data_IF_483282824744
#
_entry.id   IF_483282824744
#
_cell.length_a   1.000
_cell.length_b   1.000
_cell.length_c   1.000
_cell.angle_alpha   90.00
_cell.angle_beta   90.00
_cell.angle_gamma   90.00
#
_symmetry.space_group_name_H-M   'P 1'
#
loop_
_entity.id
_entity.type
_entity.pdbx_description
1 polymer ?
#
# COMPACT_ATOMS: atom_id res chain seq x y z
N UNK A 1 -5.73 5.39 21.36
CA UNK A 1 -4.86 6.32 20.46
C UNK A 1 -3.02 5.64 20.18
N UNK A 2 -3.04 4.38 19.86
CA UNK A 2 -2.31 3.59 19.06
C UNK A 2 -2.03 3.51 18.03
N UNK A 3 -3.04 3.66 17.13
CA UNK A 3 -3.00 3.48 15.31
C UNK A 3 -2.50 4.72 15.01
N UNK A 4 -2.41 5.82 15.35
CA UNK A 4 -1.91 7.44 14.36
C UNK A 4 -0.37 7.15 14.12
N UNK A 5 0.24 6.24 15.39
CA UNK A 5 1.87 5.91 15.27
C UNK A 5 2.72 5.12 14.05
N UNK A 6 1.45 4.31 13.78
CA UNK A 6 2.20 3.33 12.81
C UNK A 6 2.01 3.69 11.45
N UNK A 7 0.78 4.24 11.24
CA UNK A 7 0.59 4.87 9.74
C UNK A 7 2.20 5.74 9.27
N UNK A 8 2.59 6.19 10.15
CA UNK A 8 3.51 7.25 10.03
C UNK A 8 4.62 6.52 9.26
N UNK A 9 5.49 5.20 9.94
CA UNK A 9 6.34 4.47 9.73
C UNK A 9 5.97 3.77 8.36
N UNK A 10 5.07 3.55 8.23
CA UNK A 10 4.53 2.40 7.09
C UNK A 10 4.46 3.64 5.28
N UNK A 11 4.03 5.04 6.13
CA UNK A 11 4.38 5.73 4.82
C UNK A 11 5.75 5.99 4.85
N UNK A 12 6.54 6.03 5.50
CA UNK A 12 8.21 6.48 5.31
C UNK A 12 8.62 5.50 4.39
N UNK A 13 8.30 4.35 4.41
CA UNK A 13 8.83 2.95 4.43
C UNK A 13 8.63 2.89 2.60
N UNK A 14 6.84 3.20 2.40
CA UNK A 14 6.37 3.36 0.92
C UNK A 14 7.05 4.72 0.17
N UNK A 15 7.76 5.79 0.98
CA UNK A 15 7.97 6.73 0.51
C UNK A 15 9.85 6.36 -0.41
N UNK A 16 10.23 5.38 1.16
CA UNK A 16 11.56 4.84 0.85
C UNK A 16 11.48 3.68 -0.44
N UNK A 17 10.82 3.11 -0.48
CA UNK A 17 10.27 2.09 -1.76
C UNK A 17 10.30 2.99 -3.25
N UNK A 18 9.72 4.17 -3.17
CA UNK A 18 9.20 5.00 -4.14
C UNK A 18 10.92 5.00 -5.22
N UNK A 19 11.89 6.13 -3.76
CA UNK A 19 12.65 6.68 -4.40
C UNK A 19 14.06 5.62 -4.43
N UNK A 20 14.30 4.58 -3.94
CA UNK A 20 14.77 3.80 -3.77
C UNK A 20 14.64 2.01 -4.05
N UNK A 21 13.68 1.74 -5.40
CA UNK A 21 13.32 0.84 -5.54
C UNK A 21 13.73 -0.81 -5.76
N UNK A 22 15.40 -0.65 -5.53
CA UNK A 22 16.37 -1.39 -5.62
C UNK A 22 16.61 -1.89 -4.56
N UNK A 23 16.61 -1.13 -3.42
CA UNK A 23 17.26 -1.16 -2.36
C UNK A 23 16.69 -1.09 -0.80
N UNK A 24 15.44 -0.77 -1.12
CA UNK A 24 14.22 -0.69 -0.48
C UNK A 24 13.55 -2.40 0.49
N UNK A 25 13.78 -2.23 1.53
CA UNK A 25 13.19 -3.42 2.37
C UNK A 25 12.15 -3.82 1.95
N UNK A 26 10.82 -3.07 1.46
CA UNK A 26 9.32 -2.66 1.60
C UNK A 26 9.34 -3.09 -0.23
N UNK A 27 10.35 -2.91 -1.11
CA UNK A 27 9.86 -3.57 -2.63
C UNK A 27 9.12 -4.37 -2.89
N UNK A 28 8.92 -5.98 -2.11
CA UNK A 28 8.35 -7.07 -2.35
C UNK A 28 6.49 -5.94 -1.82
N UNK A 29 6.56 -5.68 -0.88
CA UNK A 29 5.69 -5.53 -0.41
C UNK A 29 4.73 -4.29 -1.65
N UNK A 30 5.63 -3.43 -1.89
CA UNK A 30 5.28 -2.63 -3.13
C UNK A 30 4.82 -3.25 -4.15
N UNK A 31 5.49 -3.76 -4.76
CA UNK A 31 5.38 -4.18 -6.14
C UNK A 31 3.94 -5.59 -5.73
N UNK A 32 3.49 -5.79 -4.65
CA UNK A 32 2.28 -7.11 -4.75
C UNK A 32 1.25 -5.54 -4.34
N UNK A 33 1.34 -4.70 -3.81
CA UNK A 33 0.15 -4.06 -4.00
C UNK A 33 -0.01 -3.52 -5.15
N UNK A 34 1.36 -2.91 -5.79
CA UNK A 34 0.98 -2.42 -6.93
C UNK A 34 0.19 -3.43 -8.10
N UNK A 35 0.75 -4.78 -8.14
CA UNK A 35 -0.02 -5.87 -8.59
C UNK A 35 -1.18 -6.03 -9.23
N UNK A 36 -2.01 -5.96 -7.81
CA UNK A 36 -3.02 -6.21 -7.54
C UNK A 36 -4.31 -5.30 -7.48
N UNK A 37 -3.94 -3.26 -7.26
CA UNK A 37 -4.25 -2.45 -7.79
C UNK A 37 -4.20 -1.87 -9.33
N UNK A 38 -3.02 -2.67 -9.79
CA UNK A 38 -3.09 -2.45 -11.20
C UNK A 38 -4.64 -3.34 -12.06
N UNK A 39 -4.40 -4.50 -11.74
CA UNK A 39 -5.73 -5.90 -12.22
C UNK A 39 -7.13 -5.08 -11.64
N UNK A 40 -7.38 -4.49 -10.13
CA UNK A 40 -8.78 -3.70 -10.10
C UNK A 40 -9.22 -2.82 -10.79
N UNK A 41 -8.05 -1.61 -11.40
CA UNK A 41 -8.17 -0.59 -11.65
C UNK A 41 -8.60 -0.92 -13.63
N UNK A 42 -7.79 -2.25 -14.13
CA UNK A 42 -8.11 -2.18 -15.01
C UNK A 42 -9.14 -3.45 -15.09
N UNK A 43 -10.24 -3.84 -14.59
CA UNK A 43 -11.29 -4.08 -14.29
C UNK A 43 -12.89 -4.13 -15.12
N UNK A 44 -12.34 -2.71 -15.61
CA UNK A 44 -13.35 -2.02 -16.12
C UNK A 44 -14.75 -1.68 -15.08
N UNK A 45 -14.77 -1.64 -13.64
CA UNK A 45 -15.31 -0.71 -12.82
C UNK A 45 -15.19 0.37 -13.21
N UNK A 46 -15.93 1.41 -12.95
CA UNK A 46 -16.10 2.65 -12.44
C UNK A 46 -15.61 3.13 -11.61
N UNK A 47 -13.97 3.19 -11.28
CA UNK A 47 -13.44 3.02 -10.12
C UNK A 47 -12.90 4.85 -9.94
N UNK A 48 -13.13 5.49 -8.78
CA UNK A 48 -12.52 6.34 -8.64
C UNK A 48 -11.36 6.70 -8.45
N UNK A 49 -10.46 7.41 -8.92
CA UNK A 49 -8.85 7.18 -8.59
C UNK A 49 -8.65 7.27 -7.05
N UNK A 50 -9.36 7.89 -6.08
CA UNK A 50 -9.09 7.69 -5.13
C UNK A 50 -9.51 6.67 -4.37
N UNK A 51 -10.07 5.99 -5.00
CA UNK A 51 -10.51 4.29 -4.20
C UNK A 51 -9.46 3.83 -5.02
N UNK A 52 -8.27 3.66 -5.36
CA UNK A 52 -7.79 2.90 -6.39
C UNK A 52 -6.53 3.23 -4.98
N UNK A 53 -6.10 4.66 -5.25
CA UNK A 53 -4.79 5.23 -3.99
C UNK A 53 -5.34 4.59 -2.94
N UNK A 54 -6.15 4.53 -2.21
CA UNK A 54 -6.59 3.89 -1.07
C UNK A 54 -6.31 2.47 -0.76
N UNK A 55 -6.91 2.11 -2.10
CA UNK A 55 -6.33 0.49 -2.02
C UNK A 55 -5.06 -0.20 -1.86
N UNK A 56 -4.02 0.62 -2.91
CA UNK A 56 -2.92 0.27 -3.14
C UNK A 56 -2.60 0.73 -1.24
N UNK A 57 -2.71 2.05 -1.01
CA UNK A 57 -1.75 1.78 0.55
C UNK A 57 -2.50 0.74 1.74
N UNK A 58 -3.79 0.62 1.48
CA UNK A 58 -4.27 -0.48 2.62
C UNK A 58 -3.15 -2.03 2.13
N UNK A 59 -3.47 -1.91 0.77
CA UNK A 59 -2.84 -3.13 0.35
C UNK A 59 -1.04 -3.39 0.77
N UNK A 60 -0.53 -2.53 0.34
CA UNK A 60 0.85 -1.71 0.78
C UNK A 60 1.30 -1.87 2.51
N UNK A 61 -0.04 -1.55 3.42
CA UNK A 61 0.41 -1.70 4.78
C UNK A 61 0.13 -3.01 5.06
N UNK A 62 -0.55 -3.75 4.72
CA UNK A 62 -1.20 -5.25 5.06
C UNK A 62 -0.19 -6.34 4.54
N UNK A 63 1.06 -5.98 3.47
CA UNK A 63 1.94 -6.85 3.24
C UNK A 63 3.25 -6.45 4.05
N UNK A 64 3.33 -5.01 4.37
CA UNK A 64 4.34 -4.28 5.48
C UNK A 64 3.94 -5.37 6.85
N UNK A 65 3.35 -5.07 7.77
CA UNK A 65 2.46 -5.13 8.51
C UNK A 65 1.93 -6.71 8.82
N UNK A 66 1.39 -7.30 7.58
CA UNK A 66 1.06 -8.64 8.03
C UNK A 66 -0.73 -8.50 8.48
N UNK A 67 -1.09 -7.37 8.94
CA UNK A 67 -2.24 -6.57 9.31
C UNK A 67 -3.36 -6.51 8.30
N UNK A 68 -4.75 -6.93 8.86
CA UNK A 68 -5.51 -6.11 7.59
C UNK A 68 -5.94 -4.78 8.35
N UNK A 69 -5.67 -3.14 7.63
CA UNK A 69 -5.42 -2.28 8.39
C UNK A 69 -7.40 -1.34 8.20
N UNK A 70 -8.38 -2.47 7.65
CA UNK A 70 -9.33 -2.47 8.31
C UNK A 70 -10.07 -2.72 8.92
N UNK A 71 -9.60 -4.18 9.92
CA UNK A 71 -10.12 -4.69 11.15
C UNK A 71 -9.17 -4.00 11.97
N UNK A 72 -10.14 -3.00 12.95
CA UNK A 72 -10.03 -2.44 14.52
C UNK A 72 -9.60 -2.78 15.43
#
# INVERSE_FOLDING_TARGET
MKSEKKSSIVGTNLVEAVKNPLESSSQESFAKALEITKAYASSGASTHYSAVTRLFFDLFEMFETGRDPREK
#
